data_IF_037667715908
#
_entry.id   IF_037667715908
#
_cell.length_a   1.000
_cell.length_b   1.000
_cell.length_c   1.000
_cell.angle_alpha   90.00
_cell.angle_beta   90.00
_cell.angle_gamma   90.00
#
_symmetry.space_group_name_H-M   'P 1'
#
loop_
_entity.id
_entity.type
_entity.pdbx_description
1 polymer ?
#
# COMPACT_ATOMS: atom_id res chain seq x y z
N UNK A 1 -10.45 -15.31 5.83
CA UNK A 1 -9.24 -15.19 7.04
C UNK A 1 -8.35 -13.72 5.80
N UNK A 2 -8.18 -12.77 7.06
CA UNK A 2 -7.29 -11.47 6.69
C UNK A 2 -6.24 -10.75 7.73
N UNK A 3 -4.76 -11.47 7.11
CA UNK A 3 -3.72 -11.06 7.67
C UNK A 3 -3.04 -10.02 7.17
N UNK A 4 -2.22 -9.34 8.40
CA UNK A 4 -1.34 -8.44 8.24
C UNK A 4 -0.17 -8.40 8.04
N UNK A 5 1.20 -8.87 6.82
CA UNK A 5 1.99 -9.47 7.64
C UNK A 5 3.01 -8.68 7.77
N UNK A 6 3.10 -7.40 8.35
CA UNK A 6 4.07 -6.80 8.75
C UNK A 6 3.52 -6.67 10.55
N UNK A 7 2.62 -7.08 10.95
CA UNK A 7 1.86 -7.02 12.00
C UNK A 7 1.56 -6.38 13.26
N UNK A 8 1.42 -4.90 12.68
CA UNK A 8 1.08 -3.73 13.36
C UNK A 8 0.73 -2.47 12.18
N UNK A 9 0.49 -1.46 12.85
CA UNK A 9 -0.04 0.11 11.97
C UNK A 9 1.20 0.39 12.02
N UNK A 10 1.86 1.06 11.02
CA UNK A 10 2.21 2.05 10.33
C UNK A 10 2.34 3.26 11.32
N UNK A 11 3.86 3.46 11.46
CA UNK A 11 3.72 4.71 12.71
C UNK A 11 4.15 5.98 11.93
N UNK A 12 4.46 5.91 10.72
CA UNK A 12 4.91 6.95 9.89
C UNK A 12 3.78 6.94 8.54
N UNK A 13 3.05 6.12 8.19
CA UNK A 13 2.27 5.80 7.18
C UNK A 13 3.16 5.15 5.97
N UNK A 14 4.21 5.13 5.88
CA UNK A 14 4.86 3.62 5.02
C UNK A 14 4.29 2.20 5.49
N UNK A 15 4.42 1.30 4.68
CA UNK A 15 4.59 -0.14 5.20
C UNK A 15 5.83 -0.50 5.49
N UNK A 16 5.67 -1.59 6.58
CA UNK A 16 6.50 -2.58 6.90
C UNK A 16 7.26 -3.56 6.28
N UNK A 17 8.19 -4.02 6.69
CA UNK A 17 8.10 -5.30 6.21
C UNK A 17 7.48 -6.48 6.56
N UNK A 18 7.52 -7.27 5.25
CA UNK A 18 6.19 -8.61 5.50
C UNK A 18 6.68 -9.64 6.06
N UNK A 19 6.29 -10.30 7.12
CA UNK A 19 6.77 -11.47 7.71
C UNK A 19 6.33 -12.47 7.01
N UNK A 20 6.41 -13.28 6.82
CA UNK A 20 6.52 -14.50 5.88
C UNK A 20 5.11 -15.79 6.47
N UNK A 21 4.95 -15.14 7.48
CA UNK A 21 3.40 -16.11 7.88
C UNK A 21 2.37 -16.22 6.52
N UNK A 22 1.72 -15.41 6.41
CA UNK A 22 0.68 -14.91 5.37
C UNK A 22 1.18 -15.95 4.68
N UNK A 23 2.39 -16.59 3.45
CA UNK A 23 2.51 -16.69 2.35
C UNK A 23 2.65 -18.32 2.89
N UNK A 24 3.46 -18.69 4.64
CA UNK A 24 3.28 -19.97 4.74
C UNK A 24 1.93 -20.45 5.19
N UNK A 25 1.39 -20.08 5.69
CA UNK A 25 -0.54 -20.24 5.91
C UNK A 25 -1.01 -20.55 4.53
N UNK A 26 -0.93 -19.88 3.63
CA UNK A 26 -1.65 -19.74 2.32
C UNK A 26 -0.90 -21.11 1.22
N UNK A 27 0.29 -21.58 1.70
CA UNK A 27 1.47 -22.89 0.99
C UNK A 27 0.55 -23.56 1.10
N UNK A 28 0.94 -23.92 2.79
CA UNK A 28 0.46 -25.13 3.74
C UNK A 28 -0.90 -25.69 3.51
N UNK A 29 -2.03 -24.43 3.07
CA UNK A 29 -3.46 -24.89 3.41
C UNK A 29 -3.89 -24.94 1.37
N UNK A 30 -2.88 -24.49 0.88
CA UNK A 30 -2.99 -24.59 -0.72
C UNK A 30 -3.83 -24.01 -1.29
N UNK A 31 -3.98 -22.54 -0.61
CA UNK A 31 -4.72 -21.75 -1.30
C UNK A 31 -4.38 -20.35 -1.48
N UNK A 32 -5.22 -19.19 -2.32
CA UNK A 32 -4.54 -18.19 -2.90
C UNK A 32 -4.86 -17.54 -1.95
N UNK A 33 -3.86 -16.46 -2.29
CA UNK A 33 -3.85 -14.93 -1.13
C UNK A 33 -4.40 -13.87 -2.48
N UNK A 34 -4.80 -12.96 -2.21
CA UNK A 34 -5.68 -11.98 -2.68
C UNK A 34 -4.88 -10.99 -1.80
N UNK A 35 -3.71 -10.10 -2.73
CA UNK A 35 -3.17 -9.13 -2.54
C UNK A 35 -4.39 -7.73 -2.18
N UNK A 36 -4.12 -6.96 -0.66
CA UNK A 36 -4.74 -5.84 -0.61
C UNK A 36 -3.61 -4.40 -0.02
N UNK A 37 -3.89 -3.43 -0.47
CA UNK A 37 -3.43 -2.40 -0.34
C UNK A 37 -4.53 -1.32 0.28
N UNK A 38 -4.40 -0.94 1.58
CA UNK A 38 -5.07 0.14 2.18
C UNK A 38 -4.24 1.58 2.37
N UNK A 39 -4.51 2.94 2.13
CA UNK A 39 -4.60 4.05 1.86
C UNK A 39 -5.31 5.38 2.90
N UNK A 40 -5.30 6.10 3.73
CA UNK A 40 -5.92 7.05 3.96
C UNK A 40 -6.17 6.82 5.20
N UNK A 41 -5.90 5.36 5.99
CA UNK A 41 -6.46 4.96 7.39
C UNK A 41 -5.86 5.58 8.54
N UNK A 42 -4.66 6.10 8.67
CA UNK A 42 -3.71 6.91 9.41
C UNK A 42 -4.24 8.02 9.53
N UNK A 43 -5.30 8.88 8.20
CA UNK A 43 -5.71 9.87 8.72
C UNK A 43 -6.79 9.94 9.63
N UNK A 44 -7.95 8.56 9.70
CA UNK A 44 -9.25 8.73 10.07
C UNK A 44 -7.62 8.51 11.58
N UNK A 45 -7.60 7.44 11.74
CA UNK A 45 -6.80 6.97 13.49
C UNK A 45 -5.24 6.82 13.24
N UNK A 46 -4.66 7.89 13.72
CA UNK A 46 -3.21 7.78 14.00
C UNK A 46 -3.15 6.70 15.31
N UNK A 47 -2.34 6.50 15.22
CA UNK A 47 -1.14 5.31 16.40
C UNK A 47 -1.02 6.33 17.57
N UNK A 48 -1.63 6.18 18.47
CA UNK A 48 -1.50 6.78 19.88
C UNK A 48 -2.76 7.87 20.22
N UNK A 49 -3.73 8.31 19.29
CA UNK A 49 -5.09 8.36 19.21
C UNK A 49 -6.24 8.36 19.62
N UNK A 50 -6.92 8.67 20.26
CA UNK A 50 -8.24 7.93 20.73
C UNK A 50 -9.30 8.31 20.13
N UNK A 51 -9.41 9.62 19.28
CA UNK A 51 -10.73 9.77 18.63
C UNK A 51 -10.31 9.94 16.87
N UNK A 52 -11.42 9.72 16.52
CA UNK A 52 -11.27 9.50 14.61
C UNK A 52 -11.42 10.76 14.18
N UNK A 53 -11.01 11.04 12.83
CA UNK A 53 -11.30 12.05 12.17
C UNK A 53 -11.64 11.92 11.06
N UNK A 54 -12.48 12.57 10.74
CA UNK A 54 -13.23 12.16 8.60
C UNK A 54 -12.82 12.48 7.89
N UNK A 55 -12.19 11.45 6.69
CA UNK A 55 -11.45 11.41 5.90
C UNK A 55 -11.58 10.62 5.04
N UNK A 56 -10.91 10.68 4.09
CA UNK A 56 -10.80 9.63 3.15
C UNK A 56 -10.18 8.40 2.41
N UNK A 57 -10.37 7.39 2.12
CA UNK A 57 -9.61 5.90 2.49
C UNK A 57 -9.79 5.24 1.13
N UNK A 58 -8.81 4.80 0.58
CA UNK A 58 -8.86 3.78 -0.69
C UNK A 58 -8.93 2.49 -0.27
N UNK A 59 -9.36 1.59 -0.68
CA UNK A 59 -8.78 0.15 -0.49
C UNK A 59 -8.67 -0.70 -2.29
N UNK A 60 -7.39 -1.10 -2.69
CA UNK A 60 -7.32 -1.31 -3.49
C UNK A 60 -7.03 -3.16 -3.57
N UNK A 61 -7.79 -4.12 -4.32
CA UNK A 61 -7.67 -5.03 -4.52
C UNK A 61 -6.75 -5.90 -6.20
N UNK A 62 -5.72 -6.61 -5.08
CA UNK A 62 -4.59 -7.31 -6.90
C UNK A 62 -5.87 -8.54 -7.38
N UNK A 63 -5.33 -9.17 -8.03
CA UNK A 63 -5.57 -10.50 -8.59
C UNK A 63 -4.71 -11.77 -7.40
N UNK A 64 -5.93 -12.45 -7.36
CA UNK A 64 -5.20 -13.71 -6.64
C UNK A 64 -3.98 -14.40 -7.38
N UNK A 65 -3.07 -14.51 -6.08
CA UNK A 65 -1.61 -15.35 -6.30
C UNK A 65 -1.95 -16.89 -6.10
N UNK A 66 -1.62 -17.75 -6.51
CA UNK A 66 -0.91 -18.93 -5.74
C UNK A 66 0.69 -19.18 -5.67
N UNK A 67 0.81 -20.07 -4.77
CA UNK A 67 2.54 -20.46 -4.61
C UNK A 67 2.69 -20.80 -5.91
N UNK A 68 3.64 -20.71 -6.41
CA UNK A 68 4.38 -21.80 -8.06
C UNK A 68 4.75 -22.96 -7.19
N UNK A 69 5.07 -23.96 -8.09
CA UNK A 69 5.21 -24.92 -7.44
C UNK A 69 6.41 -25.90 -7.12
N UNK A 70 7.50 -24.95 -7.08
CA UNK A 70 8.51 -24.94 -6.51
C UNK A 70 8.88 -23.37 -5.60
N UNK A 71 8.30 -22.66 -5.22
CA UNK A 71 8.17 -21.64 -4.87
C UNK A 71 8.37 -21.31 -2.82
N UNK A 72 9.71 -21.29 -2.41
CA UNK A 72 9.57 -21.27 -0.75
C UNK A 72 8.36 -20.27 -0.29
N UNK A 73 8.34 -20.08 0.81
CA UNK A 73 7.91 -19.25 1.81
C UNK A 73 8.33 -17.87 1.52
N UNK A 74 9.28 -17.72 1.51
CA UNK A 74 10.39 -16.44 1.74
C UNK A 74 9.93 -15.36 0.54
N UNK A 75 10.07 -16.23 -0.95
CA UNK A 75 10.12 -15.93 -2.25
C UNK A 75 8.37 -15.28 -2.52
N UNK A 76 7.95 -16.62 -2.11
CA UNK A 76 6.08 -16.51 -2.00
C UNK A 76 6.09 -14.72 -1.36
N UNK A 77 6.20 -15.11 -0.21
CA UNK A 77 6.03 -13.71 0.62
C UNK A 77 6.53 -12.26 0.25
N UNK A 78 8.03 -12.16 -0.47
CA UNK A 78 8.43 -11.02 -1.61
C UNK A 78 7.66 -11.16 -2.31
N UNK A 79 6.87 -11.81 -3.27
CA UNK A 79 5.88 -11.90 -4.15
C UNK A 79 5.00 -11.18 -3.64
N UNK A 80 4.58 -11.37 -2.81
CA UNK A 80 3.24 -10.51 -2.36
C UNK A 80 3.27 -9.41 -1.85
N UNK A 81 4.46 -9.20 -1.29
CA UNK A 81 5.09 -7.55 -1.05
C UNK A 81 4.82 -6.65 -2.32
N UNK A 82 5.54 -7.40 -3.31
CA UNK A 82 5.66 -6.44 -4.46
C UNK A 82 4.41 -6.06 -5.35
N UNK A 83 3.29 -7.35 -4.56
CA UNK A 83 2.22 -6.99 -5.84
C UNK A 83 1.41 -6.10 -5.08
N UNK A 84 1.41 -5.84 -3.04
CA UNK A 84 0.77 -5.09 -2.80
C UNK A 84 1.57 -3.64 -2.79
N UNK A 85 2.80 -3.51 -3.22
CA UNK A 85 3.62 -2.18 -3.60
C UNK A 85 3.13 -1.89 -4.56
N UNK A 86 2.76 -2.70 -5.76
CA UNK A 86 2.24 -2.14 -7.34
C UNK A 86 0.62 -1.79 -6.74
N UNK A 87 0.35 -1.99 -6.20
CA UNK A 87 -1.55 -1.81 -6.10
C UNK A 87 -1.23 -0.51 -4.83
N UNK A 88 0.00 0.37 -4.28
CA UNK A 88 -0.07 1.72 -3.53
C UNK A 88 0.42 2.36 -4.71
N UNK A 89 1.44 1.47 -5.93
CA UNK A 89 1.68 2.87 -6.60
C UNK A 89 0.62 3.20 -7.48
N UNK A 90 -0.60 2.21 -7.77
CA UNK A 90 -2.00 2.56 -8.60
C UNK A 90 -2.56 3.61 -7.91
N UNK A 91 -2.60 3.59 -6.34
CA UNK A 91 -3.71 4.05 -5.93
C UNK A 91 -3.34 5.61 -5.25
N UNK A 92 -1.33 5.78 -5.90
CA UNK A 92 -0.97 7.19 -5.59
C UNK A 92 -0.72 7.87 -6.80
N UNK A 93 -0.95 6.70 -8.04
CA UNK A 93 -0.62 7.32 -9.41
C UNK A 93 -1.70 7.55 -10.91
N UNK A 94 -1.58 6.40 -11.33
CA UNK A 94 -2.43 5.65 -12.24
C UNK A 94 -2.04 3.91 -11.85
N UNK A 95 -3.54 3.74 -12.83
CA UNK A 95 -3.10 2.00 -13.13
C UNK A 95 -2.38 1.75 -14.16
N UNK A 96 -2.31 2.22 -15.18
CA UNK A 96 -1.62 1.74 -16.69
C UNK A 96 -0.16 2.63 -16.30
N UNK A 97 0.53 3.36 -15.72
CA UNK A 97 1.83 3.54 -15.38
C UNK A 97 2.08 2.61 -13.76
N UNK A 98 1.12 2.57 -12.81
CA UNK A 98 1.79 1.30 -12.05
C UNK A 98 2.21 -0.30 -12.86
N UNK A 99 1.03 -0.42 -13.65
CA UNK A 99 1.17 -1.35 -14.39
C UNK A 99 2.32 -2.34 -15.00
N UNK A 100 3.11 -1.01 -15.63
CA UNK A 100 4.42 -0.77 -16.70
C UNK A 100 5.40 -0.67 -15.53
N UNK A 101 5.28 -0.31 -14.36
CA UNK A 101 6.79 -0.34 -13.60
C UNK A 101 6.45 -1.49 -12.92
N UNK A 102 5.13 -2.10 -12.61
CA UNK A 102 5.47 -3.58 -11.88
C UNK A 102 6.02 -4.96 -13.11
N UNK A 103 5.53 -4.16 -14.53
CA UNK A 103 6.18 -5.33 -15.50
C UNK A 103 7.62 -5.57 -15.46
N UNK A 104 7.91 -4.14 -15.25
CA UNK A 104 9.62 -3.83 -15.19
C UNK A 104 10.23 -4.23 -14.27
N UNK A 105 9.43 -4.39 -13.15
CA UNK A 105 9.80 -4.88 -11.77
C UNK A 105 10.60 -3.50 -11.09
N UNK A 106 10.13 -2.82 -11.49
CA UNK A 106 10.37 -1.13 -11.72
C UNK A 106 9.20 -0.39 -9.80
N UNK A 107 8.43 -0.84 -9.53
CA UNK A 107 7.61 -0.66 -8.22
C UNK A 107 8.02 0.28 -7.55
N UNK A 108 8.14 1.11 -6.77
CA UNK A 108 8.09 1.71 -5.82
C UNK A 108 7.94 1.26 -4.39
N UNK A 109 8.93 1.04 -3.48
CA UNK A 109 9.03 0.17 -2.17
C UNK A 109 7.89 0.58 -1.54
N UNK A 110 6.87 -0.18 -0.77
CA UNK A 110 5.91 -0.07 0.10
C UNK A 110 6.37 0.47 1.40
N UNK A 111 8.12 0.39 1.81
CA UNK A 111 8.37 0.76 3.01
C UNK A 111 9.02 2.45 2.80
N UNK A 112 8.77 2.64 1.87
CA UNK A 112 9.46 4.17 1.71
C UNK A 112 10.26 4.36 0.86
N UNK A 113 11.43 5.44 1.18
CA UNK A 113 12.47 6.02 0.81
C UNK A 113 13.75 5.80 2.07
N UNK A 114 14.77 5.15 1.66
CA UNK A 114 16.18 5.19 2.94
C UNK A 114 16.28 6.68 2.70
N UNK A 115 15.64 7.13 3.80
CA UNK A 115 15.86 8.70 4.12
C UNK A 115 15.13 8.96 5.28
N UNK A 116 16.01 10.20 6.04
CA UNK A 116 15.50 10.68 7.12
C UNK A 116 14.20 11.03 7.12
N UNK A 117 13.60 11.19 8.15
CA UNK A 117 12.25 10.70 8.22
C UNK A 117 11.19 12.45 8.11
N UNK A 118 12.14 13.08 7.80
CA UNK A 118 11.54 14.69 6.94
C UNK A 118 11.18 14.37 5.59
N UNK A 119 12.58 13.42 5.21
CA UNK A 119 11.83 13.15 3.40
C UNK A 119 10.74 12.15 3.43
N UNK A 120 10.81 11.26 4.32
CA UNK A 120 9.87 10.04 4.32
C UNK A 120 8.40 10.82 4.86
N UNK A 121 8.50 11.76 5.15
CA UNK A 121 6.96 11.97 5.67
C UNK A 121 6.67 13.19 4.13
N UNK A 122 7.52 13.92 3.81
CA UNK A 122 7.13 14.69 2.22
C UNK A 122 7.02 13.59 1.26
N UNK A 123 7.60 12.44 1.28
CA UNK A 123 7.39 11.45 0.06
C UNK A 123 6.21 10.90 0.12
N UNK A 124 5.68 10.74 1.22
CA UNK A 124 3.61 10.33 1.51
C UNK A 124 2.70 11.30 0.99
N UNK A 125 3.34 12.61 1.28
CA UNK A 125 2.94 14.15 0.51
C UNK A 125 1.25 14.37 1.18
N UNK A 126 0.89 14.76 1.44
CA UNK A 126 -0.07 15.92 1.69
C UNK A 126 -1.00 15.87 0.28
N UNK A 127 -0.95 15.11 -0.86
CA UNK A 127 -1.47 15.35 -1.73
C UNK A 127 -3.34 15.51 -1.89
N UNK A 128 -3.81 15.29 -0.87
CA UNK A 128 -5.23 15.51 -0.48
C UNK A 128 -5.58 17.42 -0.28
N UNK A 129 -4.21 18.00 0.08
CA UNK A 129 -4.64 19.35 -0.02
C UNK A 129 -4.49 20.08 -1.77
N UNK A 130 -4.00 19.58 -2.59
CA UNK A 130 -4.38 19.80 -4.10
C UNK A 130 -4.97 19.73 -5.12
N UNK A 131 -5.87 18.41 -4.65
CA UNK A 131 -6.93 18.03 -5.52
C UNK A 131 -8.31 19.18 -5.08
N UNK A 132 -8.29 19.85 -3.93
CA UNK A 132 -9.24 20.72 -3.72
C UNK A 132 -8.92 21.95 -3.86
N UNK A 133 -8.39 22.81 -4.75
CA UNK A 133 -8.33 24.09 -5.28
C UNK A 133 -9.45 23.24 -6.65
N UNK A 134 -11.13 23.78 -5.59
CA UNK A 134 -11.78 23.88 -6.79
C UNK A 134 -11.36 25.43 -7.42
N UNK A 135 -11.64 25.12 -8.82
CA UNK A 135 -11.83 26.00 -9.34
C UNK A 135 -12.48 27.30 -9.55
N UNK A 136 -11.64 28.74 -8.73
CA UNK A 136 -12.35 29.67 -8.84
C UNK A 136 -13.12 30.25 -10.05
N UNK A 137 -14.24 29.92 -10.33
CA UNK A 137 -15.06 30.43 -11.14
C UNK A 137 -15.32 31.83 -10.33
N UNK A 138 -14.28 32.78 -10.68
CA UNK A 138 -14.88 34.13 -10.73
C UNK A 138 -15.50 34.17 -11.94
N UNK A 139 -16.91 34.99 -11.23
CA UNK A 139 -17.94 35.43 -12.20
C UNK A 139 -17.96 36.51 -12.97
N UNK A 140 -18.44 36.37 -14.28
CA UNK A 140 -18.09 37.14 -14.85
C UNK A 140 -19.15 38.40 -14.34
N UNK A 141 -19.07 39.56 -14.43
CA UNK A 141 -19.97 40.97 -14.42
C UNK A 141 -19.18 41.83 -14.51
#
# INVERSE_FOLDING_TARGET
LLIYPEGGRSPDGWGQPFRGGAAYLAARAGVPVVPVHVAGTGRILRKGRSLPRPSNTSVTFGRAITPAGNENTTRFAARIEREVAALADEATTDWYSARRRAHRTDSPSLTGPEAGQWRRAWALGDRSRRARSRQKRWPEI
#
